data_IF_737760922857
#
_entry.id   IF_737760922857
#
_cell.length_a   1.000
_cell.length_b   1.000
_cell.length_c   1.000
_cell.angle_alpha   90.00
_cell.angle_beta   90.00
_cell.angle_gamma   90.00
#
_symmetry.space_group_name_H-M   'P 1'
#
loop_
_entity.id
_entity.type
_entity.pdbx_description
1 polymer ?
#
# COMPACT_ATOMS: atom_id res chain seq x y z
N UNK A 1 17.16 4.69 14.59
CA UNK A 1 15.80 5.37 14.35
C UNK A 1 16.11 5.46 12.70
N UNK A 2 14.09 5.68 12.12
CA UNK A 2 14.03 5.92 10.83
C UNK A 2 13.08 5.15 10.04
N UNK A 3 12.85 4.33 10.86
CA UNK A 3 11.49 2.55 10.07
C UNK A 3 10.57 2.69 10.94
N UNK A 4 10.41 4.04 12.30
CA UNK A 4 8.86 3.84 12.98
C UNK A 4 8.11 4.26 12.36
N UNK A 5 7.54 4.39 11.14
CA UNK A 5 6.36 4.88 9.84
C UNK A 5 5.93 3.31 9.22
N UNK A 6 6.57 2.40 9.73
CA UNK A 6 6.67 1.54 8.71
C UNK A 6 6.06 0.34 9.84
N UNK A 7 6.13 0.53 10.71
CA UNK A 7 5.35 -0.24 12.07
C UNK A 7 3.79 -0.80 11.54
N UNK A 8 3.50 -1.56 11.77
CA UNK A 8 2.02 -2.41 10.87
C UNK A 8 1.61 -2.29 9.09
N UNK A 9 3.08 -1.74 8.55
CA UNK A 9 2.31 -2.12 7.32
C UNK A 9 2.94 -3.37 7.03
N UNK A 10 1.84 -4.43 6.20
CA UNK A 10 1.88 -6.14 6.46
C UNK A 10 3.15 -5.91 4.76
N UNK A 11 2.98 -6.69 4.46
CA UNK A 11 4.27 -7.34 3.74
C UNK A 11 5.61 -7.62 3.42
N UNK A 12 6.61 -7.74 2.43
CA UNK A 12 7.85 -7.99 2.18
C UNK A 12 8.70 -7.13 2.14
N UNK A 13 10.09 -6.70 2.83
CA UNK A 13 10.94 -5.77 2.44
C UNK A 13 11.42 -5.03 1.01
N UNK A 14 11.17 -6.29 -0.16
CA UNK A 14 11.08 -6.06 -1.01
C UNK A 14 9.74 -5.36 -1.94
N UNK A 15 8.92 -6.18 -1.21
CA UNK A 15 7.34 -5.34 -2.03
C UNK A 15 6.92 -3.85 -0.93
N UNK A 16 7.67 -3.58 -0.16
CA UNK A 16 7.91 -2.30 0.27
C UNK A 16 8.66 -0.85 -0.42
N UNK A 17 9.95 -1.43 -0.46
CA UNK A 17 10.80 -0.93 -1.62
C UNK A 17 10.22 -0.77 -3.04
N UNK A 18 9.89 -1.80 -3.66
CA UNK A 18 9.02 -1.88 -4.99
C UNK A 18 7.64 -0.66 -5.06
N UNK A 19 7.14 -0.26 -3.33
CA UNK A 19 5.99 0.35 -3.92
C UNK A 19 6.42 1.74 -2.93
N UNK A 20 7.39 2.32 -2.87
CA UNK A 20 8.21 2.97 -2.19
C UNK A 20 7.48 3.21 -0.77
N UNK A 21 6.95 2.06 0.01
CA UNK A 21 5.76 1.89 0.95
C UNK A 21 5.84 2.94 1.83
N UNK A 22 4.73 3.83 2.52
CA UNK A 22 5.05 4.89 3.48
C UNK A 22 4.28 5.31 4.01
N UNK A 23 3.73 6.20 4.90
CA UNK A 23 3.03 7.11 5.12
C UNK A 23 2.75 8.77 4.73
N UNK A 24 1.93 9.78 5.43
CA UNK A 24 1.88 11.28 5.06
C UNK A 24 3.29 11.63 4.71
N UNK A 25 3.94 11.48 5.72
CA UNK A 25 5.13 12.20 5.84
C UNK A 25 6.60 11.60 6.14
N UNK A 26 6.74 10.43 5.46
CA UNK A 26 8.14 9.07 5.40
C UNK A 26 7.95 8.26 4.56
N UNK A 27 8.33 7.55 3.55
CA UNK A 27 8.59 6.71 2.93
C UNK A 27 9.98 5.65 2.95
N UNK A 28 9.97 4.49 2.41
CA UNK A 28 10.90 4.06 1.67
C UNK A 28 12.28 4.56 1.37
N UNK A 29 12.16 5.43 0.83
CA UNK A 29 13.22 6.03 0.09
C UNK A 29 14.03 6.63 1.18
N UNK A 30 13.47 7.32 1.97
CA UNK A 30 14.19 8.02 3.01
C UNK A 30 15.35 7.19 4.09
N UNK A 31 15.33 6.31 3.73
CA UNK A 31 16.22 4.73 4.29
C UNK A 31 16.52 4.23 3.95
N UNK A 32 16.67 4.48 2.76
CA UNK A 32 17.53 3.21 1.52
C UNK A 32 18.82 3.43 1.25
N UNK A 33 19.81 3.12 0.86
CA UNK A 33 21.02 3.30 0.73
C UNK A 33 21.70 2.44 -0.80
N UNK A 34 21.15 1.15 -0.48
CA UNK A 34 21.23 0.37 -1.61
C UNK A 34 20.01 -0.66 -2.47
N UNK A 35 19.95 -0.99 -3.12
CA UNK A 35 19.04 -2.32 -3.66
C UNK A 35 19.66 -3.06 -4.15
N UNK A 36 19.10 -4.47 -3.79
CA UNK A 36 20.61 -5.53 -4.58
C UNK A 36 19.33 -6.18 -5.33
N UNK A 37 19.03 -6.55 -6.88
CA UNK A 37 18.32 -7.36 -7.49
C UNK A 37 18.95 -8.48 -8.57
N UNK A 38 18.33 -9.19 -8.49
CA UNK A 38 18.57 -10.14 -9.90
C UNK A 38 18.21 -10.36 -10.89
N UNK A 39 18.60 -9.61 -11.85
CA UNK A 39 18.07 -9.35 -13.37
C UNK A 39 18.49 -10.75 -14.17
N UNK A 40 17.23 -11.06 -14.45
CA UNK A 40 17.10 -12.54 -15.95
C UNK A 40 18.62 -12.32 -16.48
N UNK A 41 19.30 -12.85 -17.04
CA UNK A 41 20.23 -12.92 -18.02
C UNK A 41 21.31 -11.95 -17.54
N UNK A 42 21.37 -11.13 -16.60
CA UNK A 42 22.62 -10.63 -16.12
C UNK A 42 23.26 -11.14 -14.73
N UNK A 43 22.35 -11.50 -13.89
CA UNK A 43 22.95 -12.08 -12.26
C UNK A 43 22.58 -10.76 -11.38
N UNK A 44 23.37 -10.23 -9.91
CA UNK A 44 23.18 -9.65 -9.43
C UNK A 44 23.37 -8.24 -9.77
N UNK A 45 22.49 -7.26 -9.68
CA UNK A 45 22.68 -5.91 -10.09
C UNK A 45 22.62 -4.99 -8.80
N UNK A 46 23.43 -3.77 -8.68
CA UNK A 46 23.50 -2.96 -7.30
C UNK A 46 22.86 -1.68 -7.61
N UNK A 47 21.48 -1.31 -7.39
CA UNK A 47 21.38 0.40 -7.18
C UNK A 47 21.60 0.93 -5.92
N UNK A 48 22.59 1.94 -6.06
CA UNK A 48 22.37 3.27 -5.11
C UNK A 48 21.31 3.67 -5.54
N UNK A 49 20.32 4.25 -3.74
CA UNK A 49 19.41 4.89 -4.14
C UNK A 49 18.94 6.48 -4.99
N UNK A 50 19.99 6.98 -5.15
CA UNK A 50 20.45 7.75 -6.57
C UNK A 50 20.12 7.19 -7.69
N UNK A 51 20.77 5.87 -7.81
CA UNK A 51 20.42 5.11 -9.37
C UNK A 51 18.87 5.50 -9.40
N UNK A 52 17.91 4.85 -8.86
CA UNK A 52 16.46 4.76 -8.37
C UNK A 52 15.45 5.73 -8.76
N UNK A 53 14.57 6.05 -9.28
CA UNK A 53 13.87 7.29 -9.11
C UNK A 53 12.37 6.92 -8.27
N UNK A 54 12.24 7.61 -7.11
CA UNK A 54 11.16 7.35 -6.41
C UNK A 54 10.08 7.94 -6.28
N UNK A 55 8.95 7.30 -6.23
CA UNK A 55 7.30 8.08 -6.48
C UNK A 55 6.45 7.45 -5.41
N UNK A 56 5.41 8.45 -6.02
CA UNK A 56 4.40 7.54 -4.60
C UNK A 56 3.07 6.37 -5.32
N UNK A 57 3.95 5.34 -4.33
CA UNK A 57 3.62 3.78 -4.66
C UNK A 57 4.13 3.66 -5.94
N UNK A 58 5.34 3.87 -6.33
CA UNK A 58 6.08 3.24 -7.06
C UNK A 58 7.51 3.33 -7.48
N UNK A 59 8.16 2.43 -8.17
CA UNK A 59 9.96 2.89 -8.10
C UNK A 59 9.75 2.42 -9.63
N UNK A 60 10.86 3.34 -10.77
CA UNK A 60 11.41 2.84 -11.87
C UNK A 60 12.00 1.54 -11.67
N UNK A 61 12.31 0.77 -10.51
CA UNK A 61 13.24 -0.50 -11.16
C UNK A 61 12.00 -1.33 -11.83
N UNK A 62 12.78 -2.21 -12.83
CA UNK A 62 12.12 -3.15 -13.61
C UNK A 62 11.51 -3.99 -13.04
N UNK A 63 9.80 -4.39 -13.43
CA UNK A 63 9.14 -5.24 -13.29
C UNK A 63 9.62 -6.96 -13.34
N UNK A 64 10.79 -6.79 -14.09
CA UNK A 64 11.15 -8.39 -14.39
C UNK A 64 12.38 -8.84 -13.11
N UNK A 65 13.00 -7.88 -12.64
CA UNK A 65 13.99 -7.72 -11.53
C UNK A 65 13.04 -8.22 -10.10
N UNK A 66 13.74 -9.10 -9.28
CA UNK A 66 13.30 -9.48 -8.10
C UNK A 66 14.64 -8.84 -7.29
N UNK A 67 13.96 -7.76 -5.88
CA UNK A 67 15.11 -7.36 -5.38
C UNK A 67 15.00 -8.80 -3.99
N UNK A 68 16.03 -9.15 -3.46
CA UNK A 68 16.72 -10.04 -3.11
C UNK A 68 17.43 -9.02 -1.60
N UNK A 69 18.23 -7.94 -1.83
CA UNK A 69 18.43 -7.38 -0.68
C UNK A 69 18.48 -6.10 -0.63
N UNK A 70 18.49 -5.59 0.97
CA UNK A 70 18.16 -4.18 0.59
C UNK A 70 19.12 -3.41 1.99
N UNK A 71 19.87 -2.56 1.16
CA UNK A 71 20.69 -1.70 2.58
C UNK A 71 19.55 -0.66 3.16
N UNK A 72 19.98 -0.68 4.30
CA UNK A 72 19.08 0.60 4.88
C UNK A 72 20.26 1.54 6.08
N UNK A 73 20.04 2.55 5.64
CA UNK A 73 20.86 3.55 6.52
C UNK A 73 20.05 4.38 7.35
N UNK A 74 20.18 3.92 8.79
CA UNK A 74 19.56 3.93 9.86
C UNK A 74 20.38 5.01 10.88
N UNK A 75 19.84 5.81 11.45
CA UNK A 75 20.35 7.00 12.78
C UNK A 75 20.22 5.56 14.02
N UNK A 76 21.24 6.08 15.30
CA UNK A 76 21.48 5.47 16.47
C UNK A 76 20.12 6.51 16.66
N UNK A 77 19.31 6.14 17.89
CA UNK A 77 17.96 6.60 18.37
C UNK A 77 18.28 6.16 19.90
N UNK A 78 17.13 6.78 20.86
CA UNK A 78 16.72 6.27 22.52
C UNK A 78 15.96 5.19 21.83
N UNK A 79 15.90 3.91 22.20
CA UNK A 79 15.44 2.83 22.07
C UNK A 79 13.87 2.91 22.79
N UNK A 80 13.62 3.83 24.29
CA UNK A 80 12.19 4.30 24.48
C UNK A 80 11.56 5.24 23.58
N UNK A 81 12.15 6.37 22.82
CA UNK A 81 11.71 7.29 22.30
C UNK A 81 11.13 6.43 20.54
N UNK A 82 11.93 5.81 20.35
CA UNK A 82 11.96 4.97 19.55
C UNK A 82 10.42 3.78 19.23
N UNK A 83 10.75 3.22 20.60
CA UNK A 83 9.14 2.34 20.70
C UNK A 83 7.94 3.43 21.35
N UNK A 84 8.21 4.26 21.97
CA UNK A 84 6.90 4.99 22.07
C UNK A 84 6.27 5.38 20.60
N UNK A 85 7.33 6.28 19.75
CA UNK A 85 6.88 6.43 18.31
C UNK A 85 6.29 5.21 17.31
N UNK A 86 6.64 4.05 17.77
CA UNK A 86 5.87 3.10 17.16
C UNK A 86 4.94 2.47 17.36
N UNK A 87 4.58 2.44 19.25
CA UNK A 87 3.35 2.39 19.58
C UNK A 87 2.14 3.55 19.15
N UNK A 88 2.30 4.73 19.52
CA UNK A 88 1.67 5.78 18.35
C UNK A 88 1.47 5.39 17.55
N UNK A 89 2.50 5.22 16.47
CA UNK A 89 1.91 5.01 15.15
C UNK A 89 1.13 3.85 14.78
N UNK A 90 1.30 2.54 15.03
CA UNK A 90 0.34 1.66 15.73
C UNK A 90 -1.21 2.01 16.00
N UNK A 91 -0.83 2.65 17.22
CA UNK A 91 -2.58 2.80 17.59
C UNK A 91 -3.06 4.10 16.71
N UNK A 92 -2.55 5.00 15.88
CA UNK A 92 -3.08 5.39 14.80
C UNK A 92 -3.92 4.76 13.61
N UNK A 93 -3.07 3.81 13.40
CA UNK A 93 -3.26 3.11 12.54
C UNK A 93 -4.13 2.17 12.65
N UNK A 94 -4.81 1.17 14.05
CA UNK A 94 -5.78 0.58 14.56
C UNK A 94 -6.72 1.05 14.81
N UNK A 95 -6.58 2.36 15.20
CA UNK A 95 -8.54 3.37 14.98
C UNK A 95 -8.88 3.57 13.65
N UNK A 96 -7.58 3.81 12.50
CA UNK A 96 -8.09 4.35 11.17
C UNK A 96 -8.44 3.22 10.07
N UNK A 97 -7.59 2.15 10.36
CA UNK A 97 -7.73 1.23 9.33
C UNK A 97 -8.32 -0.58 10.22
N UNK A 98 -8.79 -1.17 9.01
CA UNK A 98 -9.23 -2.37 9.63
C UNK A 98 -8.37 -3.65 10.07
N UNK A 99 -7.57 -3.43 10.56
CA UNK A 99 -6.40 -4.05 10.63
C UNK A 99 -6.10 -5.40 11.37
N UNK A 100 -7.67 -6.17 11.73
CA UNK A 100 -8.58 -6.66 12.52
C UNK A 100 -8.83 -7.96 11.37
N UNK A 101 -8.86 -7.41 10.50
CA UNK A 101 -9.92 -8.55 8.85
C UNK A 101 -8.56 -7.93 8.00
N UNK A 102 -8.56 -9.00 7.53
CA UNK A 102 -7.73 -9.61 5.99
C UNK A 102 -7.68 -8.40 4.95
N UNK A 103 -7.04 -7.85 4.52
CA UNK A 103 -7.33 -6.94 3.48
C UNK A 103 -5.93 -6.78 2.64
N UNK A 104 -5.81 -6.11 1.36
CA UNK A 104 -4.49 -5.37 0.49
C UNK A 104 -4.53 -4.31 0.71
N UNK A 105 -4.75 -3.61 1.94
CA UNK A 105 -4.52 -2.09 2.31
C UNK A 105 -5.19 -1.40 1.68
N UNK A 106 -4.67 0.02 1.03
CA UNK A 106 -5.83 0.98 0.43
C UNK A 106 -5.93 0.61 -1.16
N UNK A 107 -7.10 0.40 -1.16
CA UNK A 107 -7.47 -0.27 -2.92
C UNK A 107 -7.12 0.81 -3.87
N UNK A 108 -6.86 2.47 -3.45
CA UNK A 108 -7.59 3.28 -4.69
C UNK A 108 -6.06 4.25 -4.45
N UNK A 109 -5.55 4.90 -5.25
CA UNK A 109 -4.50 5.57 -5.09
C UNK A 109 -5.11 6.81 -4.92
N UNK A 110 -4.71 7.64 -3.82
CA UNK A 110 -4.73 9.12 -3.68
C UNK A 110 -4.14 9.82 -4.51
N UNK A 111 -4.75 11.08 -4.88
CA UNK A 111 -3.86 12.41 -5.47
C UNK A 111 -3.84 13.40 -4.45
N UNK A 112 -3.04 14.29 -5.00
CA UNK A 112 -2.53 15.36 -4.21
C UNK A 112 -4.35 16.30 -3.31
N UNK A 113 -5.31 15.85 -4.48
CA UNK A 113 -6.31 17.03 -4.40
C UNK A 113 -7.50 16.06 -3.75
N UNK A 114 -7.40 14.85 -4.32
CA UNK A 114 -8.48 13.83 -4.33
C UNK A 114 -8.29 12.48 -3.49
N UNK A 115 -8.89 12.09 -2.28
CA UNK A 115 -8.60 11.50 -0.68
C UNK A 115 -10.06 10.08 -1.75
N UNK A 116 -9.70 9.43 -2.07
CA UNK A 116 -10.38 8.58 -2.82
C UNK A 116 -11.19 7.22 -1.49
N UNK A 117 -11.07 7.63 -0.05
CA UNK A 117 -11.53 7.16 1.03
C UNK A 117 -12.87 8.25 1.01
N UNK A 118 -12.49 9.08 0.92
CA UNK A 118 -14.00 10.41 0.99
C UNK A 118 -15.13 10.22 -0.18
N UNK A 119 -13.96 10.00 -1.51
CA UNK A 119 -15.40 10.16 -2.55
C UNK A 119 -16.24 8.31 -2.13
N UNK A 120 -15.34 7.44 -1.77
CA UNK A 120 -16.30 6.03 -1.96
C UNK A 120 -17.37 6.76 -0.21
N UNK A 121 -16.93 7.13 0.37
CA UNK A 121 -18.14 7.41 1.49
C UNK A 121 -19.04 8.33 1.22
N UNK A 122 -18.39 8.96 0.57
CA UNK A 122 -19.58 10.40 0.29
C UNK A 122 -20.57 9.57 -0.79
N UNK A 123 -20.17 8.51 -1.53
CA UNK A 123 -21.04 7.39 -2.50
C UNK A 123 -21.86 6.54 -1.30
N UNK A 124 -22.13 6.41 -0.09
CA UNK A 124 -22.27 4.89 0.93
C UNK A 124 -22.26 4.31 1.06
N UNK A 125 -20.90 3.92 0.60
CA UNK A 125 -20.17 2.70 -0.13
C UNK A 125 -19.81 1.80 1.12
N UNK A 126 -19.26 2.28 2.53
CA UNK A 126 -19.25 1.67 3.61
C UNK A 126 -20.39 0.58 3.31
N UNK A 127 -19.44 -0.92 3.83
CA UNK A 127 -20.62 -1.87 3.96
C UNK A 127 -21.16 -2.75 2.64
N UNK A 128 -21.02 -2.11 1.52
CA UNK A 128 -21.29 -2.29 0.42
C UNK A 128 -20.61 -4.12 0.00
N UNK A 129 -21.30 -5.03 -0.46
CA UNK A 129 -20.51 -6.64 0.02
C UNK A 129 -21.04 -7.33 -1.58
N UNK A 130 -20.18 -7.38 -1.94
CA UNK A 130 -20.28 -9.50 -2.82
C UNK A 130 -19.45 -10.71 -2.54
N UNK A 131 -20.30 -11.24 -1.75
CA UNK A 131 -20.10 -12.73 -1.79
C UNK A 131 -19.50 -12.35 -0.32
N UNK A 132 -18.27 -12.64 0.26
CA UNK A 132 -17.20 -12.41 1.30
C UNK A 132 -16.46 -11.04 1.41
N UNK A 133 -16.31 -10.37 0.43
CA UNK A 133 -15.46 -9.22 -0.04
C UNK A 133 -16.56 -8.38 0.47
N UNK A 134 -16.10 -6.87 1.21
CA UNK A 134 -16.94 -6.07 1.65
C UNK A 134 -15.58 -4.48 2.00
N UNK A 135 -16.14 -3.45 1.39
CA UNK A 135 -15.99 -2.24 1.56
C UNK A 135 -15.65 -1.82 3.10
N UNK A 136 -14.80 -1.62 3.63
CA UNK A 136 -14.80 -1.59 5.10
C UNK A 136 -15.58 -0.40 5.73
N UNK A 137 -16.51 -0.81 7.19
CA UNK A 137 -17.10 0.39 7.88
C UNK A 137 -15.88 1.25 8.20
N UNK A 138 -14.93 1.09 8.85
CA UNK A 138 -14.07 1.95 9.18
C UNK A 138 -13.11 2.72 7.95
N UNK A 139 -12.87 2.03 7.23
CA UNK A 139 -12.16 3.35 6.20
C UNK A 139 -12.14 2.50 4.77
N UNK A 140 -12.84 3.30 4.36
CA UNK A 140 -13.80 3.44 3.26
C UNK A 140 -13.21 3.28 1.52
N UNK A 141 -11.94 3.44 1.72
CA UNK A 141 -10.07 2.87 0.58
C UNK A 141 -10.01 1.57 1.16
N UNK A 142 -10.44 0.31 1.97
CA UNK A 142 -10.24 -0.97 2.22
C UNK A 142 -11.19 -1.83 1.42
N UNK A 143 -10.97 -2.68 1.62
CA UNK A 143 -12.03 -3.90 0.81
C UNK A 143 -11.68 -5.17 1.85
N UNK A 144 -12.48 -5.28 2.83
CA UNK A 144 -11.92 -6.23 4.03
C UNK A 144 -12.20 -7.80 3.47
N UNK A 145 -11.97 -9.13 3.62
CA UNK A 145 -12.15 -10.49 3.37
C UNK A 145 -12.46 -10.66 4.94
N UNK A 146 -14.10 -10.88 4.69
CA UNK A 146 -15.13 -11.17 5.86
C UNK A 146 -14.61 -12.98 6.09
N UNK A 147 -14.14 -13.51 5.87
CA UNK A 147 -13.82 -15.03 5.59
C UNK A 147 -14.47 -15.74 4.40
N UNK A 148 -13.31 -16.23 3.50
CA UNK A 148 -13.76 -16.65 2.41
C UNK A 148 -14.40 -16.18 1.03
N UNK A 149 -13.84 -14.99 1.16
CA UNK A 149 -13.44 -14.01 -0.22
C UNK A 149 -13.30 -14.15 -1.40
N UNK A 150 -13.55 -14.58 -2.47
CA UNK A 150 -13.06 -15.16 -3.58
C UNK A 150 -12.23 -14.07 -4.78
N UNK A 151 -11.22 -13.67 -5.41
CA UNK A 151 -10.63 -12.59 -5.93
C UNK A 151 -11.51 -12.19 -6.77
N UNK A 152 -12.74 -13.13 -7.01
CA UNK A 152 -13.78 -12.38 -8.20
C UNK A 152 -14.75 -11.80 -7.29
N UNK A 153 -15.23 -11.69 -5.95
CA UNK A 153 -15.59 -10.85 -5.02
C UNK A 153 -14.90 -9.90 -5.14
N UNK A 154 -14.16 -9.87 -4.75
CA UNK A 154 -12.94 -8.46 -4.60
C UNK A 154 -13.10 -7.61 -5.80
N UNK A 155 -12.89 -8.14 -6.75
CA UNK A 155 -13.02 -7.46 -8.37
C UNK A 155 -14.18 -6.63 -8.56
N UNK A 156 -15.41 -7.73 -8.22
CA UNK A 156 -16.35 -6.89 -8.57
C UNK A 156 -17.02 -5.60 -7.60
N UNK A 157 -16.48 -5.68 -6.15
CA UNK A 157 -16.48 -4.68 -5.48
C UNK A 157 -15.67 -3.54 -5.85
N UNK A 158 -14.28 -4.23 -6.38
CA UNK A 158 -13.58 -2.32 -7.21
C UNK A 158 -14.35 -1.88 -7.80
N UNK A 159 -15.02 -3.04 -8.99
CA UNK A 159 -15.54 -2.73 -10.05
C UNK A 159 -16.71 -1.28 -9.99
N UNK A 160 -17.46 -1.88 -9.05
CA UNK A 160 -18.75 -1.05 -8.42
C UNK A 160 -18.33 -0.03 -7.75
N UNK A 161 -17.40 0.20 -6.61
CA UNK A 161 -16.42 1.36 -5.92
C UNK A 161 -16.21 2.40 -7.59
N UNK A 162 -15.26 1.78 -8.79
CA UNK A 162 -14.95 2.31 -9.88
C UNK A 162 -16.48 3.54 -10.31
N UNK A 163 -17.62 2.46 -10.55
CA UNK A 163 -18.52 2.70 -11.38
C UNK A 163 -19.50 3.88 -10.81
N UNK A 164 -19.98 3.41 -9.24
CA UNK A 164 -20.40 4.34 -8.41
C UNK A 164 -19.49 5.97 -8.54
N UNK A 165 -18.37 5.88 -7.94
CA UNK A 165 -17.52 7.08 -7.56
C UNK A 165 -17.37 8.05 -9.35
N UNK A 166 -17.29 7.09 -10.23
CA UNK A 166 -17.32 7.65 -11.44
C UNK A 166 -18.91 8.38 -12.05
N UNK A 167 -19.78 7.76 -11.52
CA UNK A 167 -21.15 8.35 -11.54
C UNK A 167 -21.35 9.63 -10.86
N UNK A 168 -21.16 9.80 -9.69
CA UNK A 168 -21.63 10.84 -8.98
C UNK A 168 -20.89 11.46 -8.62
N UNK A 169 -19.24 11.61 -9.10
CA UNK A 169 -18.57 12.44 -8.90
C UNK A 169 -17.32 13.37 -10.20
N UNK A 170 -18.31 11.79 -10.98
CA UNK A 170 -17.46 12.20 -12.10
C UNK A 170 -15.07 12.12 -12.43
N UNK A 171 -15.28 11.42 -11.29
CA UNK A 171 -14.09 10.91 -10.84
C UNK A 171 -13.67 9.95 -11.11
N UNK A 172 -12.68 9.25 -11.88
CA UNK A 172 -12.15 8.07 -12.14
C UNK A 172 -10.75 7.82 -11.26
N UNK A 173 -11.15 6.83 -10.43
CA UNK A 173 -10.32 6.01 -9.00
C UNK A 173 -9.11 5.17 -9.73
N UNK A 174 -7.79 5.75 -9.48
CA UNK A 174 -7.06 4.37 -10.43
C UNK A 174 -7.11 3.25 -8.88
N UNK A 175 -6.73 2.15 -9.27
CA UNK A 175 -6.50 0.81 -8.39
C UNK A 175 -5.28 1.10 -8.05
N UNK A 176 -4.80 0.97 -6.63
CA UNK A 176 -3.04 0.64 -6.20
C UNK A 176 -2.90 -1.24 -6.18
N UNK A 177 -3.82 -1.46 -6.41
CA UNK A 177 -3.80 -3.02 -6.36
C UNK A 177 -3.66 -3.54 -7.38
N UNK A 178 -2.97 -4.90 -8.01
CA UNK A 178 -2.46 -5.60 -8.57
C UNK A 178 -3.04 -6.43 -8.65
N UNK A 179 -4.06 -6.79 -10.25
CA UNK A 179 -4.77 -8.16 -10.56
C UNK A 179 -3.55 -9.23 -11.39
N UNK A 180 -3.31 -10.47 -10.73
CA UNK A 180 -2.76 -11.61 -11.19
C UNK A 180 -3.80 -12.34 -11.52
N UNK A 181 -3.68 -13.35 -12.86
CA UNK A 181 -3.90 -14.23 -13.47
C UNK A 181 -5.23 -13.70 -13.24
N UNK A 182 -6.24 -12.62 -13.80
CA UNK A 182 -7.19 -12.19 -14.50
C UNK A 182 -6.79 -12.32 -16.03
N UNK A 183 -7.75 -12.31 -17.15
CA UNK A 183 -7.35 -11.72 -18.41
C UNK A 183 -7.80 -10.84 -18.31
N UNK A 184 -6.92 -9.98 -19.32
CA UNK A 184 -6.43 -8.86 -19.82
C UNK A 184 -7.65 -8.21 -20.25
#
# INVERSE_FOLDING_TARGET
SGLEFAVGIPGTVGGAVSMNAGTANHWMDSVIAEVVVFRPGTGLVHYARSDISWYYRATDLPGTEIILEVVLELVPGDAAVVKETMETVLQRRRAAQPLNLPSCGSVFRNSSDLKAARLIDACGLKGYRVGNAEVSTVHANFIVNLGGATAADVARVIIHVLEEVRKRHGVELRPEVKFLGFPA
#
